data_IF_088318337010
#
_entry.id   IF_088318337010
#
_cell.length_a   1.000
_cell.length_b   1.000
_cell.length_c   1.000
_cell.angle_alpha   90.00
_cell.angle_beta   90.00
_cell.angle_gamma   90.00
#
_symmetry.space_group_name_H-M   'P 1'
#
loop_
_entity.id
_entity.type
_entity.pdbx_description
1 polymer ?
#
# COMPACT_ATOMS: atom_id res chain seq x y z
N UNK A 1 31.63 26.00 11.99
CA UNK A 1 30.06 26.10 11.90
C UNK A 1 29.43 25.01 11.89
N UNK A 2 29.09 23.94 12.71
CA UNK A 2 27.89 23.25 12.84
C UNK A 2 26.90 22.96 11.29
N UNK A 3 26.47 22.02 10.51
CA UNK A 3 26.12 22.08 9.51
C UNK A 3 24.26 21.64 10.59
N UNK A 4 23.09 22.09 10.01
CA UNK A 4 22.11 21.92 11.40
C UNK A 4 21.68 20.23 10.35
N UNK A 5 21.99 19.67 11.48
CA UNK A 5 20.87 18.32 11.55
C UNK A 5 19.15 18.24 11.06
N UNK A 6 19.15 18.00 9.53
CA UNK A 6 17.91 17.57 9.96
C UNK A 6 16.84 16.41 10.83
N UNK A 7 15.71 16.77 11.20
CA UNK A 7 14.96 15.63 12.10
C UNK A 7 13.95 15.05 11.02
N UNK A 8 13.67 13.84 10.92
CA UNK A 8 12.65 13.16 10.42
C UNK A 8 10.94 13.60 10.47
N UNK A 9 10.20 13.47 10.04
CA UNK A 9 8.88 13.44 9.70
C UNK A 9 8.32 12.56 10.97
N UNK A 10 7.51 13.29 11.53
CA UNK A 10 6.72 12.27 12.52
C UNK A 10 6.39 10.87 11.74
N UNK A 11 5.45 10.95 10.91
CA UNK A 11 5.06 10.00 9.73
C UNK A 11 5.92 8.85 9.74
N UNK A 12 7.25 9.21 9.31
CA UNK A 12 8.57 8.79 9.45
C UNK A 12 9.08 7.90 10.51
N UNK A 13 9.13 8.92 11.30
CA UNK A 13 9.59 7.70 12.43
C UNK A 13 8.62 6.99 13.06
N UNK A 14 6.96 7.21 13.45
CA UNK A 14 5.96 6.06 13.46
C UNK A 14 6.10 5.07 12.78
N UNK A 15 6.58 5.36 11.40
CA UNK A 15 6.63 3.90 10.30
C UNK A 15 7.74 3.31 10.78
N UNK A 16 8.69 4.07 10.69
CA UNK A 16 10.01 2.89 11.00
C UNK A 16 9.77 1.96 12.83
N UNK A 17 9.34 2.90 13.31
CA UNK A 17 9.02 2.17 15.02
C UNK A 17 8.25 0.86 14.34
N UNK A 18 6.79 0.83 13.89
CA UNK A 18 6.60 -0.29 13.39
C UNK A 18 6.97 -1.28 12.42
N UNK A 19 7.86 -0.59 11.46
CA UNK A 19 8.73 -2.11 10.88
C UNK A 19 9.35 -2.61 11.54
N UNK A 20 10.37 -1.99 12.62
CA UNK A 20 10.86 -3.03 12.95
C UNK A 20 10.36 -3.70 14.60
N UNK A 21 9.28 -2.96 14.83
CA UNK A 21 8.42 -4.25 15.59
C UNK A 21 7.85 -5.32 14.74
N UNK A 22 7.53 -4.95 13.62
CA UNK A 22 7.19 -6.57 12.35
C UNK A 22 8.38 -7.19 12.15
N UNK A 23 9.15 -6.93 12.02
CA UNK A 23 10.66 -7.04 11.59
C UNK A 23 10.96 -7.85 12.44
N UNK A 24 10.50 -7.58 13.98
CA UNK A 24 10.98 -8.24 15.24
C UNK A 24 9.93 -10.06 15.49
N UNK A 25 9.23 -9.65 14.62
CA UNK A 25 7.59 -10.47 14.45
C UNK A 25 7.95 -11.86 13.68
N UNK A 26 9.42 -11.68 12.99
CA UNK A 26 9.48 -12.47 11.65
C UNK A 26 8.90 -12.06 10.31
N UNK A 27 8.11 -10.41 10.15
CA UNK A 27 7.81 -10.13 9.15
C UNK A 27 8.62 -9.62 8.35
N UNK A 28 8.75 -9.19 6.72
CA UNK A 28 9.54 -8.73 5.62
C UNK A 28 8.77 -7.22 4.89
N UNK A 29 9.42 -6.51 5.17
CA UNK A 29 8.88 -5.27 4.27
C UNK A 29 8.66 -5.77 2.65
N UNK A 30 7.75 -5.70 2.29
CA UNK A 30 7.20 -5.78 0.86
C UNK A 30 6.87 -4.49 -0.10
N UNK A 31 7.82 -3.58 -0.90
CA UNK A 31 7.27 -2.48 -1.37
C UNK A 31 6.59 -2.55 -3.06
N UNK A 32 5.99 -1.65 -3.50
CA UNK A 32 5.46 -2.23 -4.80
C UNK A 32 5.24 -0.61 -5.43
N UNK A 33 4.95 -0.45 -7.08
CA UNK A 33 4.66 0.90 -7.26
C UNK A 33 3.23 1.67 -6.92
N UNK A 34 3.87 2.98 -7.07
CA UNK A 34 2.50 4.02 -6.54
C UNK A 34 1.86 3.86 -7.78
N UNK A 35 1.53 3.77 -9.18
CA UNK A 35 0.58 3.44 -9.86
C UNK A 35 0.52 2.20 -10.37
N UNK A 36 -0.63 1.79 -10.31
CA UNK A 36 -0.78 0.26 -10.11
C UNK A 36 -2.30 0.32 -11.91
N UNK A 37 -2.67 -0.66 -11.85
CA UNK A 37 -3.05 -1.49 -12.65
C UNK A 37 -4.57 -1.99 -12.15
N UNK A 38 -5.90 -1.81 -12.61
CA UNK A 38 -7.23 -1.99 -12.08
C UNK A 38 -7.26 -3.70 -11.33
N UNK A 39 -6.52 -4.86 -12.01
CA UNK A 39 -6.35 -6.00 -11.65
C UNK A 39 -5.98 -6.06 -10.28
N UNK A 40 -4.43 -5.37 -10.01
CA UNK A 40 -3.98 -5.47 -9.19
C UNK A 40 -4.58 -4.99 -7.89
N UNK A 41 -5.80 -3.48 -7.83
CA UNK A 41 -5.78 -2.61 -7.13
C UNK A 41 -7.04 -2.93 -6.86
N UNK A 42 -8.12 -3.99 -7.54
CA UNK A 42 -9.25 -4.03 -7.49
C UNK A 42 -9.72 -5.41 -7.64
N UNK A 43 -9.59 -6.12 -8.89
CA UNK A 43 -9.96 -7.76 -9.22
C UNK A 43 -9.30 -8.50 -8.38
N UNK A 44 -7.93 -8.07 -8.29
CA UNK A 44 -7.28 -10.04 -7.24
C UNK A 44 -7.85 -9.32 -6.18
N UNK A 45 -8.57 -8.43 -5.60
CA UNK A 45 -8.68 -8.26 -4.03
C UNK A 45 -10.12 -8.66 -4.04
N UNK A 46 -11.26 -9.01 -4.76
CA UNK A 46 -12.32 -9.13 -4.98
C UNK A 46 -13.23 -8.33 -4.75
N UNK A 47 -12.74 -6.67 -5.52
CA UNK A 47 -13.87 -5.52 -5.43
C UNK A 47 -13.86 -5.56 -7.29
N UNK A 48 -14.95 -5.77 -7.46
CA UNK A 48 -15.75 -5.65 -8.95
C UNK A 48 -16.20 -5.13 -9.97
N UNK A 49 -16.01 -5.04 -10.92
CA UNK A 49 -16.80 -3.88 -11.63
C UNK A 49 -17.49 -3.40 -10.95
N UNK A 50 -18.44 -1.75 -10.79
CA UNK A 50 -19.12 -1.53 -10.51
C UNK A 50 -19.68 -1.58 -8.51
N UNK A 51 -18.37 -2.22 -7.84
CA UNK A 51 -18.19 -2.07 -6.44
C UNK A 51 -17.94 -0.01 -6.15
N UNK A 52 -18.72 0.43 -5.18
CA UNK A 52 -18.94 1.72 -5.41
C UNK A 52 -17.04 2.26 -4.80
N UNK A 53 -16.19 1.64 -4.52
CA UNK A 53 -14.89 1.76 -4.14
C UNK A 53 -13.98 1.71 -5.58
N UNK A 54 -14.02 1.35 -6.51
CA UNK A 54 -14.35 1.61 -7.87
C UNK A 54 -14.73 2.83 -8.94
N UNK A 55 -15.92 3.29 -7.87
CA UNK A 55 -15.81 4.97 -8.28
C UNK A 55 -15.21 6.03 -8.37
N UNK A 56 -15.09 6.27 -9.84
CA UNK A 56 -14.19 7.37 -10.30
C UNK A 56 -13.91 8.69 -9.38
N UNK A 57 -15.07 8.72 -8.35
CA UNK A 57 -15.23 9.68 -7.78
C UNK A 57 -13.71 9.42 -6.33
N UNK A 58 -13.31 8.24 -6.08
CA UNK A 58 -13.01 7.75 -5.26
C UNK A 58 -11.10 6.93 -5.59
N UNK A 59 -11.23 7.52 -6.96
CA UNK A 59 -9.46 7.19 -7.82
C UNK A 59 -9.16 7.78 -8.57
N UNK A 60 -7.78 8.20 -8.24
CA UNK A 60 -7.22 8.88 -9.38
C UNK A 60 -7.14 8.23 -10.53
N UNK A 61 -7.49 8.26 -11.79
CA UNK A 61 -7.45 7.72 -12.96
C UNK A 61 -6.30 8.49 -13.25
N UNK A 62 -5.25 7.72 -14.37
CA UNK A 62 -4.34 8.48 -15.14
C UNK A 62 -4.83 8.26 -16.33
N UNK A 63 -4.46 9.83 -16.93
CA UNK A 63 -4.90 10.35 -17.95
C UNK A 63 -3.87 10.05 -18.98
N UNK A 64 -4.74 9.48 -20.23
CA UNK A 64 -3.84 8.82 -21.13
C UNK A 64 -3.34 7.35 -21.15
N UNK A 65 -3.50 6.72 -20.08
CA UNK A 65 -3.29 4.89 -19.93
C UNK A 65 -4.74 4.75 -19.37
N UNK A 66 -5.08 3.69 -20.49
CA UNK A 66 -6.15 3.30 -19.76
C UNK A 66 -5.92 2.29 -19.08
N UNK A 67 -6.83 2.39 -17.75
CA UNK A 67 -6.79 0.98 -16.83
C UNK A 67 -5.24 0.94 -16.03
N UNK A 68 -5.14 2.49 -15.73
CA UNK A 68 -4.16 2.47 -15.09
C UNK A 68 -4.68 3.82 -13.82
N UNK A 69 -3.93 3.89 -12.66
CA UNK A 69 -4.25 3.98 -11.44
C UNK A 69 -3.74 4.13 -10.34
N UNK A 70 -3.76 5.69 -9.46
CA UNK A 70 -2.47 5.67 -8.37
C UNK A 70 -3.46 4.77 -7.22
N UNK A 71 -2.87 3.94 -7.17
CA UNK A 71 -3.27 3.02 -5.75
C UNK A 71 -4.30 3.44 -4.62
N UNK A 72 -5.66 2.85 -4.63
CA UNK A 72 -5.86 3.73 -2.95
C UNK A 72 -5.60 2.68 -1.48
N UNK A 73 -5.14 1.81 -1.85
CA UNK A 73 -4.08 1.30 -0.43
C UNK A 73 -3.53 0.18 -1.19
N UNK A 74 -2.60 -0.41 0.19
CA UNK A 74 -1.29 -0.86 -0.41
C UNK A 74 -1.40 -2.52 -0.61
N UNK A 75 -2.95 -2.83 -0.64
CA UNK A 75 -3.13 -3.82 -0.89
C UNK A 75 -2.04 -4.58 -2.12
N UNK A 76 -2.52 -3.91 -3.19
CA UNK A 76 -1.49 -4.24 -4.60
C UNK A 76 -0.39 -4.94 -4.33
N UNK A 77 0.37 -4.21 -3.12
CA UNK A 77 1.79 -5.01 -3.06
C UNK A 77 1.11 -6.36 -2.45
N UNK A 78 0.48 -7.29 -1.55
CA UNK A 78 0.57 -8.19 -1.65
C UNK A 78 -0.10 -9.48 -2.56
N UNK A 79 -0.18 -9.08 -3.35
CA UNK A 79 -0.54 -9.49 -4.92
C UNK A 79 0.27 -9.64 -5.77
N UNK A 80 1.00 -8.56 -5.39
CA UNK A 80 2.05 -8.61 -6.75
C UNK A 80 3.48 -9.82 -5.68
N UNK A 81 3.20 -9.53 -4.55
CA UNK A 81 4.49 -10.16 -3.67
C UNK A 81 3.74 -12.17 -3.55
N UNK A 82 2.27 -12.46 -3.88
CA UNK A 82 1.98 -13.22 -3.63
C UNK A 82 2.14 -14.42 -5.25
N UNK A 83 2.15 -13.24 -6.07
CA UNK A 83 2.41 -13.77 -7.76
C UNK A 83 3.70 -14.29 -7.78
N UNK A 84 4.88 -13.69 -7.03
CA UNK A 84 6.11 -13.94 -6.84
C UNK A 84 6.93 -15.02 -6.28
N UNK A 85 5.77 -15.47 -5.09
CA UNK A 85 6.44 -16.31 -3.95
C UNK A 85 5.55 -17.41 -4.40
N UNK A 86 7.18 -18.37 -4.14
CA UNK A 86 6.45 -19.97 -4.34
C UNK A 86 6.52 -20.75 -2.61
N UNK A 87 5.11 -20.87 -2.46
CA UNK A 87 4.29 -20.65 -0.96
C UNK A 87 4.91 -21.88 -0.30
N UNK A 88 5.13 -23.20 -1.31
CA UNK A 88 6.19 -24.41 -1.13
C UNK A 88 7.34 -24.32 -0.27
N UNK A 89 7.87 -23.11 -0.66
CA UNK A 89 9.39 -22.52 0.19
C UNK A 89 9.30 -22.07 1.56
N UNK A 90 7.76 -21.51 1.80
CA UNK A 90 7.40 -21.02 3.26
C UNK A 90 6.57 -20.11 3.18
N UNK A 91 6.01 -19.50 4.52
CA UNK A 91 4.80 -18.80 4.44
C UNK A 91 5.16 -17.65 4.21
N UNK A 92 3.72 -16.54 3.93
CA UNK A 92 3.91 -15.41 3.26
C UNK A 92 4.31 -14.58 5.02
N UNK A 93 4.85 -13.02 5.11
CA UNK A 93 4.66 -12.52 6.40
C UNK A 93 5.19 -11.52 6.23
N UNK A 94 4.29 -10.59 5.66
CA UNK A 94 5.04 -9.30 4.83
C UNK A 94 4.41 -7.98 5.49
N UNK A 95 4.57 -6.93 5.67
CA UNK A 95 4.16 -5.43 5.56
C UNK A 95 4.32 -4.84 4.74
N UNK A 96 3.13 -4.13 3.90
CA UNK A 96 2.86 -3.10 3.28
C UNK A 96 3.30 -1.64 3.19
N UNK A 97 3.64 -1.20 3.69
CA UNK A 97 4.08 0.38 3.94
C UNK A 97 3.69 1.30 2.99
N UNK A 98 3.37 2.25 2.48
CA UNK A 98 3.35 3.56 1.73
C UNK A 98 2.06 4.19 1.53
N UNK A 99 2.94 5.11 0.39
CA UNK A 99 1.50 6.02 0.19
C UNK A 99 0.33 5.66 -0.74
N UNK A 100 -0.72 6.04 -0.08
CA UNK A 100 -2.00 5.67 -1.26
C UNK A 100 -2.53 6.98 -1.67
N UNK A 101 -3.67 7.26 -2.45
CA UNK A 101 -4.09 7.80 -2.79
C UNK A 101 -5.66 7.87 -2.88
N UNK A 102 -6.56 8.95 -2.52
CA UNK A 102 -8.32 9.06 -2.79
C UNK A 102 -8.38 9.85 -3.03
N UNK A 103 -9.48 10.17 -4.01
CA UNK A 103 -10.18 11.19 -5.22
C UNK A 103 -11.64 11.56 -3.82
N UNK A 104 -11.33 12.26 -2.58
CA UNK A 104 -11.73 13.05 -1.97
C UNK A 104 -12.09 13.72 -1.38
N UNK A 105 -13.39 14.26 -1.59
CA UNK A 105 -13.12 16.17 -1.06
C UNK A 105 -12.25 16.49 -0.06
N UNK A 106 -11.42 17.16 -0.16
CA UNK A 106 -10.17 17.68 1.20
C UNK A 106 -11.15 18.81 2.01
N UNK A 107 -10.58 18.65 3.46
CA UNK A 107 -11.84 18.53 4.42
C UNK A 107 -10.49 18.71 5.64
N UNK A 108 -10.75 19.02 6.71
CA UNK A 108 -9.38 19.33 8.07
C UNK A 108 -9.07 17.96 8.92
N UNK A 109 -10.32 16.87 8.24
CA UNK A 109 -10.13 14.90 8.41
C UNK A 109 -9.40 14.34 7.55
N UNK A 110 -9.85 14.95 6.15
CA UNK A 110 -9.26 14.04 4.87
C UNK A 110 -8.56 14.47 3.78
N UNK A 111 -7.53 14.17 3.66
CA UNK A 111 -6.49 14.24 2.34
C UNK A 111 -6.32 13.47 1.56
N UNK A 112 -5.76 14.04 -0.25
CA UNK A 112 -5.86 13.04 -1.24
C UNK A 112 -4.59 11.97 -0.73
N UNK A 113 -3.82 12.19 -0.27
CA UNK A 113 -2.52 11.40 -0.03
C UNK A 113 -2.24 10.73 1.53
N UNK A 114 -2.45 9.96 1.72
CA UNK A 114 -2.07 9.73 3.19
C UNK A 114 -1.26 8.64 2.85
N UNK A 115 -0.27 7.88 3.87
CA UNK A 115 0.45 6.82 4.61
C UNK A 115 -0.36 5.54 5.11
N UNK A 116 -0.29 4.64 4.53
CA UNK A 116 -0.93 3.47 4.74
C UNK A 116 0.18 2.14 5.23
N UNK A 117 -0.12 1.34 6.53
CA UNK A 117 0.63 0.20 6.01
C UNK A 117 -0.48 -1.12 6.62
N UNK A 118 -0.58 -2.21 5.84
CA UNK A 118 -1.15 -3.26 5.61
C UNK A 118 -0.21 -4.43 5.83
N UNK A 119 -0.62 -5.47 6.58
CA UNK A 119 -0.05 -6.73 6.60
C UNK A 119 -0.48 -8.02 6.02
N UNK A 120 0.54 -9.16 5.95
CA UNK A 120 -0.13 -10.13 5.58
C UNK A 120 0.49 -11.99 5.91
N UNK A 121 -0.42 -12.61 6.31
CA UNK A 121 0.45 -13.84 7.52
C UNK A 121 -0.53 -14.44 6.44
N UNK A 122 0.27 -15.54 5.75
CA UNK A 122 -0.24 -16.77 5.32
C UNK A 122 0.74 -18.13 4.93
N UNK A 123 0.18 -19.27 5.81
CA UNK A 123 0.65 -20.38 6.45
C UNK A 123 -0.20 -21.49 7.09
N UNK A 124 1.05 -22.22 6.94
CA UNK A 124 0.03 -23.86 7.52
C UNK A 124 -0.47 -23.55 8.87
N UNK A 125 -1.32 -24.52 9.47
CA UNK A 125 -2.11 -24.19 11.41
C UNK A 125 -0.27 -25.74 11.33
#
# INVERSE_FOLDING_TARGET
METPQGTLHPLTLVMNDMVRIFEGLGFSVATGPEMEDEWHNFDALNVPAGHPARDMQDTFWIRNEQGKLLRTHTSPVQIRYMENHDITTGPVAIICPGKVFRNEATDATHEMQFHQMEGLLVGEN
#
